data_IF_070645166177
#
_entry.id   IF_070645166177
#
_cell.length_a   1.000
_cell.length_b   1.000
_cell.length_c   1.000
_cell.angle_alpha   90.00
_cell.angle_beta   90.00
_cell.angle_gamma   90.00
#
_symmetry.space_group_name_H-M   'P 1'
#
loop_
_entity.id
_entity.type
_entity.pdbx_description
1 polymer ?
#
# COMPACT_ATOMS: atom_id res chain seq x y z
N UNK A 1 -2.17 -13.02 10.56
CA UNK A 1 -2.39 -11.75 10.13
C UNK A 1 -3.80 -12.14 9.68
N UNK A 2 -4.87 -11.27 10.37
CA UNK A 2 -6.06 -11.35 9.76
C UNK A 2 -6.27 -9.85 9.14
N UNK A 3 -5.85 -10.63 7.74
CA UNK A 3 -5.69 -9.11 6.81
C UNK A 3 -6.62 -8.61 6.70
N UNK A 4 -5.92 -7.14 7.25
CA UNK A 4 -6.91 -6.04 7.54
C UNK A 4 -7.60 -5.43 6.14
N UNK A 5 -8.90 -5.59 6.57
CA UNK A 5 -9.69 -5.01 5.49
C UNK A 5 -9.51 -3.56 4.78
N UNK A 6 -8.16 -2.78 5.76
CA UNK A 6 -7.49 -1.86 4.98
C UNK A 6 -6.39 -2.26 3.62
N UNK A 7 -6.11 -3.41 3.88
CA UNK A 7 -5.31 -3.84 3.18
C UNK A 7 -5.26 -4.14 2.14
N UNK A 8 -6.71 -5.13 2.49
CA UNK A 8 -7.68 -5.30 0.94
C UNK A 8 -8.35 -4.53 -0.17
N UNK A 9 -8.51 -3.54 0.54
CA UNK A 9 -8.69 -2.72 -0.01
C UNK A 9 -8.06 -1.71 -1.05
N UNK A 10 -6.87 -1.80 -0.22
CA UNK A 10 -5.82 -0.99 -0.77
C UNK A 10 -5.55 -1.88 -2.20
N UNK A 11 -4.65 -2.88 -2.21
CA UNK A 11 -4.77 -4.07 -3.13
C UNK A 11 -5.64 -3.77 -4.28
N UNK A 12 -7.34 -3.99 -3.81
CA UNK A 12 -8.24 -3.77 -4.86
C UNK A 12 -8.03 -2.64 -5.48
N UNK A 13 -7.66 -1.54 -4.80
CA UNK A 13 -7.97 -0.27 -5.30
C UNK A 13 -6.53 -0.04 -6.93
N UNK A 14 -5.11 -1.04 -6.09
CA UNK A 14 -4.26 -0.64 -6.98
C UNK A 14 -4.17 -1.74 -8.26
N UNK A 15 -5.25 -2.80 -8.09
CA UNK A 15 -5.66 -3.72 -9.49
C UNK A 15 -6.59 -2.46 -9.85
N UNK A 16 -7.25 -2.33 -9.72
CA UNK A 16 -8.53 -0.98 -10.29
C UNK A 16 -7.52 -0.43 -11.30
N UNK A 17 -6.32 0.73 -10.82
CA UNK A 17 -5.28 1.23 -11.54
C UNK A 17 -4.67 0.52 -12.79
N UNK A 18 -4.22 -0.63 -12.08
CA UNK A 18 -3.75 -1.52 -13.09
C UNK A 18 -4.79 -2.05 -14.28
N UNK A 19 -5.58 -1.92 -14.38
CA UNK A 19 -6.84 -2.10 -15.06
C UNK A 19 -7.30 -0.64 -16.01
N UNK A 20 -7.46 0.06 -15.65
CA UNK A 20 -7.19 1.64 -16.25
C UNK A 20 -5.91 1.82 -16.66
N UNK A 21 -4.57 1.37 -16.62
CA UNK A 21 -3.45 1.49 -17.06
C UNK A 21 -3.39 0.38 -18.59
N UNK A 22 -4.30 -0.79 -18.60
CA UNK A 22 -4.31 -1.12 -19.44
C UNK A 22 -5.56 -0.88 -20.88
N UNK A 23 -6.73 0.19 -20.21
CA UNK A 23 -7.24 0.49 -21.17
C UNK A 23 -6.41 2.01 -21.80
N UNK A 24 -5.62 3.04 -20.93
CA UNK A 24 -5.19 3.53 -21.59
C UNK A 24 -4.13 3.29 -23.21
N UNK A 25 -3.38 2.08 -22.87
CA UNK A 25 -2.84 1.19 -23.96
C UNK A 25 -3.69 1.22 -24.65
N UNK A 26 -4.67 0.45 -24.78
CA UNK A 26 -5.82 0.44 -25.64
C UNK A 26 -6.51 1.64 -26.63
N UNK A 27 -6.66 2.52 -25.91
CA UNK A 27 -7.20 3.87 -26.35
C UNK A 27 -6.43 4.77 -27.23
N UNK A 28 -4.64 4.32 -27.59
CA UNK A 28 -3.35 5.07 -27.79
C UNK A 28 -3.00 6.17 -27.04
N UNK A 29 -3.22 6.56 -25.63
CA UNK A 29 -2.49 7.16 -24.83
C UNK A 29 -1.27 7.54 -25.17
N UNK A 30 -0.56 8.71 -24.51
CA UNK A 30 0.60 8.79 -24.78
C UNK A 30 1.24 8.25 -23.67
N UNK A 31 2.54 8.31 -23.95
CA UNK A 31 3.32 7.11 -23.07
C UNK A 31 3.38 8.23 -21.79
N UNK A 32 3.58 9.58 -21.83
CA UNK A 32 3.45 10.12 -20.76
C UNK A 32 2.64 9.92 -19.62
N UNK A 33 1.36 9.79 -20.12
CA UNK A 33 0.05 9.34 -19.75
C UNK A 33 0.23 8.17 -18.72
N UNK A 34 0.78 7.02 -19.44
CA UNK A 34 0.89 5.72 -18.87
C UNK A 34 1.89 6.16 -18.04
N UNK A 35 3.29 6.44 -18.22
CA UNK A 35 4.36 6.79 -17.14
C UNK A 35 3.28 7.40 -16.08
N UNK A 36 3.02 8.16 -16.36
CA UNK A 36 1.91 8.83 -14.66
C UNK A 36 1.47 7.76 -13.78
N UNK A 37 0.77 7.16 -14.86
CA UNK A 37 -0.67 5.97 -13.93
C UNK A 37 0.59 5.02 -13.20
N UNK A 38 1.52 4.52 -13.95
CA UNK A 38 1.98 3.77 -13.47
C UNK A 38 2.89 3.97 -12.51
N UNK A 39 3.85 5.24 -12.31
CA UNK A 39 3.87 6.09 -10.87
C UNK A 39 2.75 6.05 -9.89
N UNK A 40 2.02 6.44 -10.34
CA UNK A 40 1.34 6.86 -8.94
C UNK A 40 0.58 5.29 -8.29
N UNK A 41 0.70 4.37 -9.74
CA UNK A 41 0.21 2.39 -8.92
C UNK A 41 1.85 2.08 -8.06
N UNK A 42 2.98 2.48 -8.71
CA UNK A 42 4.17 2.55 -7.78
C UNK A 42 4.31 2.63 -6.36
N UNK A 43 3.76 4.08 -5.97
CA UNK A 43 3.65 4.50 -4.77
C UNK A 43 2.97 3.51 -3.95
N UNK A 44 1.71 3.37 -4.74
CA UNK A 44 0.44 2.79 -3.92
C UNK A 44 1.12 1.81 -3.42
N UNK A 45 1.74 0.58 -4.42
CA UNK A 45 1.99 -0.38 -4.06
C UNK A 45 3.42 -0.49 -3.10
N UNK A 46 4.42 0.41 -2.59
CA UNK A 46 5.59 1.02 -1.78
C UNK A 46 4.66 1.09 -0.39
N UNK A 47 3.97 2.26 -0.41
CA UNK A 47 2.80 2.63 0.56
C UNK A 47 2.20 0.61 1.50
N UNK A 48 1.85 0.16 0.50
CA UNK A 48 0.97 -0.93 1.24
C UNK A 48 2.03 -2.08 1.58
N UNK A 49 3.00 -2.07 1.01
CA UNK A 49 4.55 -2.70 1.44
C UNK A 49 5.00 -2.41 2.75
N UNK A 50 4.95 -1.30 2.73
CA UNK A 50 5.34 -0.30 3.84
C UNK A 50 4.54 -0.85 5.33
N UNK A 51 3.16 -0.84 4.76
CA UNK A 51 2.27 -0.84 5.61
C UNK A 51 2.03 -2.48 6.54
N UNK A 52 2.42 -3.52 5.18
CA UNK A 52 2.39 -4.46 5.74
C UNK A 52 3.50 -5.08 6.87
N UNK A 53 4.31 -4.59 6.13
CA UNK A 53 6.36 -4.91 6.76
C UNK A 53 5.84 -4.18 8.28
N UNK A 54 5.25 -3.17 8.43
CA UNK A 54 5.28 -2.65 9.65
C UNK A 54 4.49 -3.14 10.72
N UNK A 55 3.11 -4.13 9.97
CA UNK A 55 2.23 -4.54 10.97
C UNK A 55 2.99 -5.50 11.36
N UNK A 56 3.04 -6.41 10.60
CA UNK A 56 3.91 -7.83 10.89
C UNK A 56 5.20 -7.57 12.05
N UNK A 57 6.11 -6.49 11.94
CA UNK A 57 6.81 -6.10 13.04
C UNK A 57 6.48 -5.84 14.30
N UNK A 58 5.04 -5.04 14.26
CA UNK A 58 4.56 -5.21 15.25
C UNK A 58 4.13 -6.18 16.22
N UNK A 59 3.14 -7.42 15.51
CA UNK A 59 2.70 -8.50 15.98
C UNK A 59 4.17 -9.22 15.94
N UNK A 60 5.10 -9.11 15.85
CA UNK A 60 6.07 -10.38 16.20
C UNK A 60 6.86 -9.11 17.19
N UNK A 61 6.79 -7.80 17.84
CA UNK A 61 7.26 -7.30 19.26
C UNK A 61 5.88 -7.31 20.02
N UNK A 62 4.79 -7.82 20.01
CA UNK A 62 4.13 -8.02 20.66
C UNK A 62 3.93 -9.36 21.30
N UNK A 63 3.91 -10.57 20.35
CA UNK A 63 3.90 -12.13 20.33
C UNK A 63 5.57 -12.41 21.19
N UNK A 64 6.45 -11.39 21.14
CA UNK A 64 7.94 -11.90 22.10
C UNK A 64 7.67 -11.40 23.07
N UNK A 65 7.06 -10.13 23.58
CA UNK A 65 7.22 -9.49 24.97
C UNK A 65 5.86 -9.94 25.64
N UNK A 66 4.95 -10.72 24.74
CA UNK A 66 3.91 -10.51 25.81
C UNK A 66 2.75 -9.33 26.32
N UNK A 67 3.37 -8.34 25.00
CA UNK A 67 2.48 -7.13 25.24
C UNK A 67 1.35 -6.80 24.29
N UNK A 68 0.57 -5.80 24.58
CA UNK A 68 0.11 -5.24 23.68
C UNK A 68 0.45 -3.55 23.23
N UNK A 69 1.00 -3.23 21.43
CA UNK A 69 0.96 -1.79 21.89
C UNK A 69 -0.12 -1.08 21.43
N UNK A 70 -0.66 -0.15 22.11
CA UNK A 70 -1.63 0.46 21.47
C UNK A 70 -1.01 2.05 21.03
N UNK A 71 -2.39 2.90 19.98
CA UNK A 71 -1.96 4.04 19.87
C UNK A 71 -0.68 3.91 18.59
N UNK A 72 -0.36 3.20 17.96
CA UNK A 72 0.42 3.09 16.65
C UNK A 72 0.18 3.60 15.75
N UNK A 73 -1.25 4.04 15.23
CA UNK A 73 -2.01 4.56 13.83
C UNK A 73 -1.12 6.20 13.45
N UNK A 74 -0.80 6.71 14.53
CA UNK A 74 0.12 8.07 14.51
C UNK A 74 1.89 7.80 13.74
N UNK A 75 2.31 6.87 14.54
CA UNK A 75 3.50 6.76 14.15
C UNK A 75 3.61 6.11 12.55
N UNK A 76 2.44 5.03 12.22
CA UNK A 76 2.57 4.51 11.16
C UNK A 76 2.11 5.39 10.26
N UNK A 77 1.34 6.64 10.53
CA UNK A 77 1.10 7.60 9.30
C UNK A 77 2.11 8.48 8.39
N UNK A 78 2.86 8.86 10.14
CA UNK A 78 4.23 9.53 9.74
C UNK A 78 5.32 7.97 9.00
N UNK A 79 5.65 7.27 9.16
CA UNK A 79 6.34 6.51 8.31
C UNK A 79 5.91 5.74 7.12
N UNK A 80 4.62 6.04 6.89
CA UNK A 80 3.72 6.37 5.11
C UNK A 80 3.63 7.28 4.67
N UNK A 81 4.48 8.73 5.29
CA UNK A 81 4.09 9.29 4.36
C UNK A 81 5.73 9.61 3.94
N UNK A 82 6.58 9.32 4.44
CA UNK A 82 7.99 8.79 4.12
C UNK A 82 8.24 8.21 2.74
N UNK A 83 7.60 7.53 2.65
CA UNK A 83 7.27 6.72 1.01
C UNK A 83 6.13 7.11 0.17
#
# INVERSE_FOLDING_TARGET
MKCDTAIINRIKRTHGQMTGVLNLINEEATCEEIIMQLKAIKSSIEKTIGLITTTNLLQKIEEKNDLKIENVDEALALLLKSI
#
